data_IF_792003141649
#
_entry.id   IF_792003141649
#
_cell.length_a   1.000
_cell.length_b   1.000
_cell.length_c   1.000
_cell.angle_alpha   90.00
_cell.angle_beta   90.00
_cell.angle_gamma   90.00
#
_symmetry.space_group_name_H-M   'P 1'
#
loop_
_entity.id
_entity.type
_entity.pdbx_description
1 polymer ?
#
# COMPACT_ATOMS: atom_id res chain seq x y z
N UNK A 1 -16.26 3.52 -24.77
CA UNK A 1 -15.39 4.27 -25.67
C UNK A 1 -14.54 3.59 -26.39
N UNK A 2 -14.61 3.72 -27.45
CA UNK A 2 -13.53 2.56 -28.35
C UNK A 2 -12.20 4.16 -28.43
N UNK A 3 -11.45 3.80 -27.03
CA UNK A 3 -9.96 4.71 -26.68
C UNK A 3 -9.03 4.37 -28.13
N UNK A 4 -8.04 5.28 -28.14
CA UNK A 4 -6.75 5.31 -28.59
C UNK A 4 -6.28 4.47 -27.94
N UNK A 5 -5.21 3.80 -29.16
CA UNK A 5 -4.44 2.59 -28.90
C UNK A 5 -3.04 3.50 -28.19
N UNK A 6 -2.64 2.99 -26.67
CA UNK A 6 -1.81 3.58 -26.09
C UNK A 6 -0.62 2.58 -26.06
N UNK A 7 0.72 3.36 -25.91
CA UNK A 7 2.26 2.36 -25.62
C UNK A 7 2.61 3.14 -24.67
N UNK A 8 3.59 2.15 -23.77
CA UNK A 8 4.52 2.53 -22.73
C UNK A 8 5.79 1.49 -22.65
N UNK A 9 7.02 2.13 -21.81
CA UNK A 9 7.68 1.37 -21.62
C UNK A 9 7.33 0.89 -19.89
N UNK A 10 7.11 -0.80 -19.79
CA UNK A 10 6.37 -1.28 -18.70
C UNK A 10 7.24 -2.07 -17.60
N UNK A 11 8.80 -1.74 -18.06
CA UNK A 11 9.96 -2.54 -16.88
C UNK A 11 10.44 -1.08 -16.48
N UNK A 12 11.23 -0.92 -15.46
CA UNK A 12 12.06 0.08 -15.07
C UNK A 12 12.95 0.65 -16.30
N UNK A 13 13.38 1.80 -16.08
CA UNK A 13 14.06 2.52 -16.96
C UNK A 13 15.55 2.71 -16.66
N UNK A 14 15.95 1.62 -16.79
CA UNK A 14 17.67 1.26 -16.09
C UNK A 14 18.28 -0.05 -16.98
N UNK A 15 19.31 0.24 -17.14
CA UNK A 15 20.34 -0.86 -18.00
C UNK A 15 19.92 -2.87 -17.56
N UNK A 16 19.22 -3.09 -18.13
CA UNK A 16 18.50 -4.71 -17.65
C UNK A 16 19.19 -5.63 -18.62
N UNK A 17 18.70 -6.89 -18.83
CA UNK A 17 18.85 -7.39 -19.69
C UNK A 17 17.58 -7.34 -20.37
N UNK A 18 16.15 -7.15 -20.04
CA UNK A 18 14.95 -7.31 -20.78
C UNK A 18 14.78 -6.02 -20.71
N UNK A 19 13.45 -5.62 -21.74
CA UNK A 19 12.86 -4.22 -21.74
C UNK A 19 11.88 -4.56 -22.15
N UNK A 20 10.32 -4.05 -21.51
CA UNK A 20 9.40 -4.28 -22.43
C UNK A 20 8.45 -3.31 -22.45
N UNK A 21 8.06 -3.12 -23.81
CA UNK A 21 7.17 -1.72 -24.65
C UNK A 21 5.90 -3.00 -24.83
N UNK A 22 4.52 -2.33 -23.79
CA UNK A 22 3.74 -2.47 -24.09
C UNK A 22 2.63 -1.51 -25.03
N UNK A 23 1.63 -2.55 -25.97
CA UNK A 23 0.82 -1.71 -26.71
C UNK A 23 -0.94 -2.11 -26.17
N UNK A 24 -2.04 -1.57 -26.11
CA UNK A 24 -2.96 -1.37 -25.82
C UNK A 24 -4.04 -0.90 -26.19
N UNK A 25 -4.95 -1.38 -26.67
CA UNK A 25 -6.36 -0.98 -27.46
C UNK A 25 -6.83 -1.58 -29.17
N UNK A 26 -7.81 -0.80 -29.58
CA UNK A 26 -8.17 -1.80 -31.09
C UNK A 26 -7.33 -2.01 -32.44
N UNK A 27 -6.36 -1.18 -32.16
CA UNK A 27 -5.21 -1.41 -33.25
C UNK A 27 -3.56 -1.63 -33.05
N UNK A 28 -3.59 -2.71 -31.36
CA UNK A 28 -2.58 -2.87 -31.24
C UNK A 28 -1.83 -3.94 -32.20
N UNK A 29 -2.53 -4.61 -32.61
CA UNK A 29 -2.17 -6.07 -33.44
C UNK A 29 -1.32 -5.06 -34.72
N UNK A 30 -2.07 -4.07 -35.37
CA UNK A 30 -2.15 -3.55 -36.40
C UNK A 30 -0.62 -2.91 -36.47
N UNK A 31 -0.63 -2.00 -35.34
CA UNK A 31 0.96 -1.52 -34.82
C UNK A 31 1.61 -2.07 -34.79
N UNK A 32 1.78 -2.93 -34.42
CA UNK A 32 2.74 -4.30 -33.88
C UNK A 32 3.33 -4.60 -35.59
N UNK A 33 2.28 -5.08 -36.15
CA UNK A 33 2.65 -5.27 -37.48
C UNK A 33 3.37 -4.54 -38.34
N UNK A 34 3.36 -3.03 -38.04
CA UNK A 34 4.03 -2.21 -38.92
C UNK A 34 5.22 -1.65 -38.55
N UNK A 35 5.66 -2.52 -37.48
CA UNK A 35 7.07 -2.45 -36.70
C UNK A 35 7.74 -3.50 -36.58
N UNK A 36 7.09 -4.79 -36.79
CA UNK A 36 7.81 -6.09 -36.67
C UNK A 36 7.88 -6.68 -38.01
N UNK A 37 8.96 -7.12 -37.95
CA UNK A 37 9.85 -7.94 -38.74
C UNK A 37 10.70 -9.83 -38.58
N UNK A 38 9.16 -10.95 -39.19
CA UNK A 38 9.80 -11.98 -38.98
C UNK A 38 10.96 -12.20 -39.91
N UNK A 39 12.27 -13.26 -39.44
CA UNK A 39 13.29 -13.63 -39.72
C UNK A 39 13.02 -14.30 -41.66
N UNK A 40 11.47 -14.89 -41.73
CA UNK A 40 11.02 -15.19 -42.87
C UNK A 40 10.21 -14.15 -43.99
N UNK A 41 10.21 -13.07 -43.16
CA UNK A 41 9.43 -12.02 -43.69
C UNK A 41 8.15 -11.91 -43.90
N UNK A 42 7.71 -13.26 -43.94
CA UNK A 42 5.85 -13.21 -44.41
C UNK A 42 4.79 -13.90 -43.30
N UNK A 43 5.49 -13.39 -41.89
CA UNK A 43 4.71 -13.53 -40.78
C UNK A 43 4.11 -12.24 -40.25
N UNK A 44 2.76 -12.41 -40.83
CA UNK A 44 1.95 -11.14 -39.41
C UNK A 44 1.44 -11.19 -38.10
N UNK A 45 1.30 -10.77 -37.34
CA UNK A 45 1.08 -10.74 -35.90
C UNK A 45 -0.23 -10.58 -35.52
N UNK A 46 -0.83 -9.74 -36.37
CA UNK A 46 -2.37 -9.61 -36.45
C UNK A 46 -3.33 -11.57 -37.18
N UNK A 47 -2.40 -12.05 -37.54
CA UNK A 47 -3.07 -13.15 -37.72
C UNK A 47 -2.86 -14.40 -37.16
N UNK A 48 -1.81 -14.12 -35.68
CA UNK A 48 -1.55 -15.30 -35.02
C UNK A 48 -2.51 -15.48 -33.78
N UNK A 49 -2.52 -16.78 -32.88
CA UNK A 49 -3.35 -17.12 -32.09
C UNK A 49 -2.73 -15.87 -30.76
N UNK A 50 -3.77 -15.68 -30.04
CA UNK A 50 -3.52 -14.87 -28.62
C UNK A 50 -2.82 -16.44 -27.84
N UNK A 51 -1.80 -15.16 -26.78
CA UNK A 51 -1.02 -15.88 -25.73
C UNK A 51 -0.11 -16.97 -26.69
N UNK A 52 0.37 -16.31 -27.68
CA UNK A 52 1.81 -16.91 -28.19
C UNK A 52 2.96 -15.59 -28.38
N UNK A 53 4.16 -16.11 -28.49
CA UNK A 53 4.83 -15.69 -28.50
C UNK A 53 5.95 -16.42 -29.63
N UNK A 54 6.53 -14.48 -30.35
CA UNK A 54 7.14 -14.45 -31.93
C UNK A 54 8.35 -13.77 -31.86
N UNK A 55 9.24 -14.94 -31.92
CA UNK A 55 10.71 -14.20 -32.68
C UNK A 55 10.82 -13.60 -33.84
N UNK A 56 11.40 -12.45 -33.46
CA UNK A 56 11.59 -11.55 -34.69
C UNK A 56 12.55 -10.17 -34.81
N UNK A 57 12.08 -9.10 -35.51
CA UNK A 57 13.00 -8.21 -35.15
C UNK A 57 12.06 -6.84 -35.19
N UNK A 58 12.04 -5.61 -34.36
CA UNK A 58 11.52 -4.23 -34.46
C UNK A 58 12.75 -3.32 -35.35
N UNK A 59 11.92 -2.92 -36.36
CA UNK A 59 12.58 -1.76 -37.04
C UNK A 59 11.75 -0.94 -37.47
N UNK A 60 12.23 0.56 -38.00
CA UNK A 60 11.67 1.62 -38.37
C UNK A 60 12.17 2.33 -39.79
N UNK A 61 11.23 1.82 -40.76
CA UNK A 61 11.57 1.64 -42.14
C UNK A 61 12.04 0.16 -42.14
N UNK A 62 13.78 0.46 -43.05
CA UNK A 62 14.55 0.00 -42.95
C UNK A 62 15.94 -0.72 -41.88
N UNK A 63 15.74 0.48 -40.92
CA UNK A 63 16.54 -0.11 -40.19
C UNK A 63 16.29 -0.71 -39.09
N UNK A 64 16.85 -1.75 -38.67
CA UNK A 64 16.59 -2.89 -37.50
C UNK A 64 16.93 -2.40 -36.15
N UNK A 65 16.50 -2.02 -35.18
CA UNK A 65 16.07 -1.37 -34.07
C UNK A 65 16.90 -2.54 -33.21
N UNK A 66 15.97 -3.75 -32.94
CA UNK A 66 16.47 -4.59 -31.84
C UNK A 66 16.24 -6.09 -32.49
N UNK A 67 16.13 -6.80 -32.10
CA UNK A 67 15.98 -8.68 -31.94
C UNK A 67 15.13 -9.14 -30.53
N UNK A 68 13.68 -9.56 -30.86
CA UNK A 68 12.62 -9.07 -29.54
C UNK A 68 12.50 -10.46 -29.78
N UNK A 69 11.53 -10.77 -28.74
CA UNK A 69 10.24 -11.73 -28.54
C UNK A 69 8.80 -10.67 -28.39
N UNK A 70 7.97 -11.19 -28.97
CA UNK A 70 6.48 -10.37 -29.04
C UNK A 70 5.70 -11.48 -28.41
N UNK A 71 5.05 -11.01 -27.26
CA UNK A 71 3.92 -11.71 -26.79
C UNK A 71 2.35 -11.23 -27.30
N UNK A 72 1.57 -12.08 -27.50
CA UNK A 72 -0.14 -11.50 -28.15
C UNK A 72 -1.25 -12.11 -27.19
N UNK A 73 -1.71 -11.11 -26.75
CA UNK A 73 -3.44 -11.13 -25.96
C UNK A 73 -4.38 -10.46 -26.81
N UNK A 74 -5.40 -11.31 -26.85
CA UNK A 74 -6.22 -10.72 -27.35
C UNK A 74 -7.63 -10.43 -26.30
N UNK A 75 -8.84 -9.25 -26.49
CA UNK A 75 -9.16 -9.29 -25.78
C UNK A 75 -10.38 -10.25 -25.28
N UNK A 76 -11.24 -10.79 -24.59
CA UNK A 76 -10.74 -9.76 -22.97
C UNK A 76 -10.02 -10.55 -22.36
N UNK A 77 -9.34 -11.47 -22.75
CA UNK A 77 -8.18 -11.81 -22.10
C UNK A 77 -6.01 -11.38 -22.30
N UNK A 78 -6.25 -10.31 -21.37
CA UNK A 78 -5.46 -9.60 -21.46
C UNK A 78 -5.08 -8.61 -20.17
N UNK A 79 -4.27 -7.79 -19.87
CA UNK A 79 -4.32 -6.93 -18.36
C UNK A 79 -5.35 -6.03 -18.53
N UNK A 80 -5.31 -5.40 -19.69
CA UNK A 80 -6.42 -4.27 -20.04
C UNK A 80 -7.63 -4.52 -20.27
N UNK A 81 -8.21 -5.81 -20.87
CA UNK A 81 -9.08 -6.46 -21.65
C UNK A 81 -9.35 -5.96 -22.62
N UNK A 82 -8.02 -5.66 -23.54
CA UNK A 82 -7.87 -4.89 -24.79
C UNK A 82 -7.39 -5.79 -25.69
N UNK A 83 -6.99 -5.34 -26.57
CA UNK A 83 -6.25 -6.19 -27.49
C UNK A 83 -4.89 -5.57 -27.02
N UNK A 84 -3.43 -6.62 -26.67
CA UNK A 84 -2.62 -6.05 -25.98
C UNK A 84 -1.22 -6.82 -26.76
N UNK A 85 -0.43 -5.87 -27.17
CA UNK A 85 1.13 -6.75 -27.27
C UNK A 85 1.98 -6.09 -26.90
N UNK A 86 3.15 -7.13 -25.94
CA UNK A 86 4.19 -6.91 -25.45
C UNK A 86 4.99 -7.12 -26.82
N UNK A 87 6.49 -5.76 -26.18
CA UNK A 87 7.43 -6.53 -27.07
C UNK A 87 8.80 -6.53 -26.17
N UNK A 88 8.75 -7.83 -25.97
CA UNK A 88 10.20 -8.03 -24.71
C UNK A 88 12.04 -7.38 -25.79
N UNK A 89 12.00 -6.45 -25.88
CA UNK A 89 13.34 -6.12 -26.29
C UNK A 89 14.83 -6.35 -25.21
N UNK A 90 15.65 -5.54 -25.88
CA UNK A 90 17.19 -5.82 -24.88
C UNK A 90 16.74 -4.78 -24.01
N UNK A 91 16.84 -4.74 -22.32
CA UNK A 91 16.87 -3.60 -21.26
C UNK A 91 18.04 -2.54 -21.36
N UNK A 92 18.69 -2.05 -22.95
CA UNK A 92 19.22 -0.51 -22.76
C UNK A 92 18.58 0.82 -22.68
N UNK A 93 18.52 1.45 -21.80
CA UNK A 93 17.55 2.47 -21.87
C UNK A 93 17.34 3.09 -23.19
N UNK A 94 18.40 3.39 -24.05
CA UNK A 94 18.20 3.88 -25.82
C UNK A 94 17.16 2.68 -26.34
N UNK A 95 18.12 1.28 -26.34
CA UNK A 95 17.18 1.12 -27.63
C UNK A 95 15.77 0.68 -27.17
N UNK A 96 15.26 0.54 -25.75
CA UNK A 96 13.85 0.29 -25.91
C UNK A 96 12.85 2.21 -26.04
N UNK A 97 13.63 2.79 -25.67
CA UNK A 97 13.23 4.49 -26.36
C UNK A 97 13.22 3.93 -27.73
N UNK A 98 13.91 3.96 -28.16
CA UNK A 98 14.19 3.39 -30.05
C UNK A 98 12.99 2.51 -30.14
N UNK A 99 12.40 1.55 -29.12
CA UNK A 99 11.34 0.48 -29.77
C UNK A 99 10.15 1.40 -29.65
N UNK A 100 9.94 2.14 -28.62
CA UNK A 100 8.43 3.06 -28.13
C UNK A 100 8.45 3.81 -29.12
N UNK A 101 9.26 4.52 -29.34
CA UNK A 101 9.48 5.50 -30.54
C UNK A 101 8.73 5.31 -31.87
N UNK A 102 9.15 4.03 -32.32
CA UNK A 102 8.92 3.13 -33.41
C UNK A 102 6.97 2.82 -33.41
N UNK A 103 7.33 2.36 -32.38
CA UNK A 103 6.05 2.06 -31.63
C UNK A 103 4.37 3.58 -31.67
N UNK A 104 5.12 4.42 -30.91
CA UNK A 104 4.05 5.94 -31.42
C UNK A 104 4.23 6.31 -32.95
N UNK A 105 5.52 5.97 -33.43
CA UNK A 105 5.62 7.19 -34.84
C UNK A 105 3.93 6.19 -35.54
N UNK A 106 4.33 4.54 -35.18
CA UNK A 106 3.22 3.96 -36.38
C UNK A 106 1.79 3.83 -36.12
N UNK A 107 1.31 4.63 -34.93
CA UNK A 107 -0.26 5.14 -34.81
C UNK A 107 -0.28 4.78 -33.48
N UNK A 108 0.65 4.55 -32.33
CA UNK A 108 0.21 4.85 -30.87
C UNK A 108 0.42 5.86 -30.05
N UNK A 109 -0.67 6.37 -29.19
CA UNK A 109 -0.62 7.44 -28.42
C UNK A 109 0.45 7.10 -26.99
N UNK A 110 1.55 8.14 -26.49
CA UNK A 110 1.98 7.90 -25.71
C UNK A 110 0.83 7.37 -24.32
N UNK A 111 1.23 6.57 -23.45
CA UNK A 111 0.08 6.12 -22.03
C UNK A 111 0.94 7.37 -21.15
N UNK A 112 0.17 7.61 -20.01
CA UNK A 112 0.14 8.45 -19.06
C UNK A 112 0.51 6.98 -18.08
N UNK A 113 1.01 7.70 -16.73
CA UNK A 113 0.83 6.91 -15.66
C UNK A 113 -0.35 6.61 -15.38
N UNK A 114 -0.63 5.24 -14.89
CA UNK A 114 -1.27 4.01 -14.50
C UNK A 114 -2.97 3.88 -15.21
N UNK A 115 -2.66 4.08 -16.87
CA UNK A 115 -3.68 4.14 -17.83
C UNK A 115 -3.54 2.84 -18.58
N UNK A 116 -2.85 1.88 -18.28
CA UNK A 116 -3.04 0.26 -18.69
C UNK A 116 -4.24 -0.08 -17.13
N UNK A 117 -3.80 0.22 -15.97
CA UNK A 117 -4.78 -0.32 -14.92
C UNK A 117 -5.98 0.65 -15.14
N UNK A 118 -5.93 1.78 -15.14
CA UNK A 118 -7.27 2.46 -15.36
C UNK A 118 -8.39 1.82 -16.51
N UNK A 119 -7.63 1.04 -17.65
CA UNK A 119 -8.28 1.09 -18.97
C UNK A 119 -8.86 -0.57 -17.88
N UNK A 120 -7.84 -1.50 -17.60
CA UNK A 120 -8.71 -3.12 -17.06
C UNK A 120 -10.06 -2.58 -16.06
N UNK A 121 -9.84 -1.04 -15.02
CA UNK A 121 -10.97 -0.83 -14.55
C UNK A 121 -12.24 -0.88 -15.00
N UNK A 122 -11.61 0.32 -15.68
CA UNK A 122 -13.13 0.88 -16.89
C UNK A 122 -13.97 -0.51 -17.59
N UNK A 123 -12.82 -1.78 -18.10
CA UNK A 123 -13.22 -2.56 -18.71
C UNK A 123 -14.17 -3.63 -18.13
N UNK A 124 -13.89 -3.25 -16.32
CA UNK A 124 -14.71 -3.98 -15.71
C UNK A 124 -13.78 -5.60 -15.26
N UNK A 125 -12.52 -5.47 -16.24
CA UNK A 125 -12.14 -6.49 -15.57
C UNK A 125 -11.52 -6.63 -13.97
N UNK A 126 -11.56 -5.22 -13.44
CA UNK A 126 -10.88 -5.54 -12.24
C UNK A 126 -11.68 -4.14 -11.46
N UNK A 127 -12.14 -4.16 -9.80
CA UNK A 127 -12.87 -3.31 -9.27
C UNK A 127 -11.52 -2.41 -8.66
N UNK A 128 -11.84 -1.15 -8.25
CA UNK A 128 -11.00 -0.58 -7.60
C UNK A 128 -10.43 -0.47 -6.75
N UNK A 129 -10.42 -1.47 -6.15
CA UNK A 129 -10.06 -1.81 -4.26
C UNK A 129 -8.58 -3.06 -5.56
N UNK A 130 -8.82 -3.54 -6.11
CA UNK A 130 -8.14 -4.73 -6.65
C UNK A 130 -7.26 -3.90 -8.20
N UNK A 131 -7.45 -2.70 -8.78
CA UNK A 131 -6.66 -1.70 -9.11
C UNK A 131 -5.98 -1.04 -8.18
N UNK A 132 -5.66 -0.37 -7.23
CA UNK A 132 -4.94 0.21 -6.30
C UNK A 132 -3.89 -1.05 -5.47
N UNK A 133 -5.00 -2.44 -5.25
CA UNK A 133 -3.89 -3.13 -4.76
C UNK A 133 -2.67 -3.66 -5.82
N UNK A 134 -2.68 -3.11 -7.53
CA UNK A 134 -1.25 -3.62 -8.00
C UNK A 134 -0.33 -2.89 -7.88
N UNK A 135 -0.47 -1.78 -7.48
CA UNK A 135 0.46 -0.15 -6.83
C UNK A 135 1.14 -1.15 -5.71
N UNK A 136 0.08 -1.71 -4.83
CA UNK A 136 0.96 -2.09 -3.18
C UNK A 136 1.22 -2.88 -3.25
N UNK A 137 1.20 -4.45 -4.17
CA UNK A 137 2.03 -5.33 -4.74
C UNK A 137 3.18 -4.75 -5.31
N UNK A 138 3.04 -3.63 -6.00
CA UNK A 138 4.98 -3.30 -6.60
C UNK A 138 5.51 -2.67 -5.61
N UNK A 139 4.67 -1.86 -4.77
CA UNK A 139 5.85 -1.37 -3.76
C UNK A 139 5.74 -2.23 -2.26
N UNK A 140 5.47 -3.37 -2.13
CA UNK A 140 5.02 -4.18 -1.17
C UNK A 140 6.85 -4.26 -0.71
N UNK A 141 7.45 -3.81 0.56
CA UNK A 141 8.61 -3.88 1.19
C UNK A 141 8.80 -4.80 2.24
N UNK A 142 8.08 -5.84 2.23
CA UNK A 142 7.94 -7.38 3.12
C UNK A 142 6.66 -8.21 3.02
N UNK A 143 6.76 -9.42 3.32
CA UNK A 143 6.31 -10.53 3.08
C UNK A 143 4.70 -10.24 3.55
N UNK A 144 4.45 -9.95 4.55
CA UNK A 144 3.17 -9.25 5.04
C UNK A 144 2.02 -8.03 3.79
N UNK A 145 2.91 -7.27 3.81
CA UNK A 145 2.44 -6.14 2.61
C UNK A 145 2.15 -6.81 1.15
N UNK A 146 3.34 -7.79 0.69
CA UNK A 146 2.74 -8.47 -0.42
C UNK A 146 1.64 -9.57 -0.15
N UNK A 147 1.70 -10.33 0.76
CA UNK A 147 0.32 -11.19 0.93
C UNK A 147 -0.74 -10.60 1.10
N UNK A 148 -0.73 -9.21 1.89
CA UNK A 148 -2.09 -8.52 2.12
C UNK A 148 -2.57 -8.03 0.13
N UNK A 149 -1.76 -7.09 0.07
CA UNK A 149 -1.51 -6.94 -1.59
C UNK A 149 -2.59 -8.10 -2.20
N UNK A 150 -1.48 -9.24 -2.18
CA UNK A 150 -2.32 -9.90 -3.67
C UNK A 150 -3.31 -10.81 -2.41
N UNK A 151 -3.42 -11.14 -1.62
CA UNK A 151 -5.09 -10.95 -1.30
C UNK A 151 -6.40 -10.11 -1.70
N UNK A 152 -5.84 -8.56 -1.82
CA UNK A 152 -6.95 -7.53 -2.17
C UNK A 152 -6.85 -7.62 -3.66
N UNK A 153 -5.43 -7.72 -4.68
CA UNK A 153 -5.16 -7.69 -5.65
C UNK A 153 -6.27 -9.19 -6.46
N UNK A 154 -6.58 -9.81 -5.01
CA UNK A 154 -7.53 -11.50 -6.11
C UNK A 154 -9.14 -11.32 -5.83
N UNK A 155 -9.01 -10.05 -4.96
CA UNK A 155 -10.65 -9.24 -4.72
C UNK A 155 -11.39 -9.60 -3.03
N UNK A 156 -10.76 -9.69 -2.80
CA UNK A 156 -10.75 -10.13 -0.99
C UNK A 156 -11.60 -9.06 -0.30
N UNK A 157 -11.52 -8.27 -0.07
CA UNK A 157 -12.17 -6.57 -0.17
C UNK A 157 -13.26 -6.73 -0.75
N UNK A 158 -13.32 -6.66 -2.17
CA UNK A 158 -14.02 -6.03 -3.17
C UNK A 158 -15.48 -7.45 -2.95
N UNK A 159 -15.07 -8.62 -2.60
CA UNK A 159 -16.01 -9.70 -2.65
C UNK A 159 -16.98 -9.10 -0.97
N UNK A 160 -16.27 -9.01 -0.26
CA UNK A 160 -17.30 -8.91 1.46
C UNK A 160 -18.01 -7.41 1.15
N UNK A 161 -17.54 -6.36 0.11
CA UNK A 161 -18.07 -5.05 0.36
C UNK A 161 -19.66 -5.50 -0.80
N UNK A 162 -19.39 -6.32 -2.07
CA UNK A 162 -20.39 -7.16 -2.45
C UNK A 162 -21.39 -7.59 -1.92
N UNK A 163 -20.72 -8.19 -1.17
CA UNK A 163 -21.66 -9.43 -0.47
C UNK A 163 -22.50 -8.47 0.95
N UNK A 164 -21.72 -7.63 1.48
CA UNK A 164 -22.46 -6.57 2.35
C UNK A 164 -23.50 -5.74 1.86
N UNK A 165 -23.29 -5.05 0.41
CA UNK A 165 -23.97 -4.62 -0.08
C UNK A 165 -25.34 -4.80 -1.04
N UNK A 166 -25.24 -6.31 -1.49
CA UNK A 166 -26.22 -7.03 -1.46
C UNK A 166 -26.98 -7.60 -1.21
N UNK A 167 -26.83 -7.67 0.97
CA UNK A 167 -27.97 -7.52 1.71
C UNK A 167 -28.41 -5.96 2.19
N UNK A 168 -27.75 -5.38 1.52
CA UNK A 168 -27.99 -4.06 2.33
C UNK A 168 -29.20 -3.67 1.08
N UNK A 169 -28.96 -3.51 -0.45
CA UNK A 169 -30.09 -3.64 -0.98
C UNK A 169 -31.68 -4.54 -0.99
N UNK A 170 -30.81 -5.77 -0.57
CA UNK A 170 -32.38 -6.49 -0.22
C UNK A 170 -33.09 -5.83 0.43
N UNK A 171 -33.03 -5.34 1.53
CA UNK A 171 -33.72 -4.71 3.02
C UNK A 171 -34.47 -3.41 2.05
N UNK A 172 -33.83 -2.46 1.48
CA UNK A 172 -33.38 -1.39 0.91
C UNK A 172 -35.10 -2.05 -0.15
N UNK A 173 -35.00 -2.96 -1.13
CA UNK A 173 -35.88 -3.36 -2.01
C UNK A 173 -37.19 -3.43 -1.08
N UNK A 174 -36.63 -4.39 -0.13
CA UNK A 174 -37.83 -4.67 0.75
C UNK A 174 -38.74 -3.70 1.22
N UNK A 175 -38.58 -2.81 1.58
CA UNK A 175 -38.81 -1.57 2.53
C UNK A 175 -39.93 -0.73 1.53
N UNK A 176 -39.35 -0.79 -0.01
CA UNK A 176 -40.01 0.24 -0.67
C UNK A 176 -40.93 -0.60 -1.37
N UNK A 177 -40.69 -1.71 -1.47
CA UNK A 177 -42.03 -2.83 -2.01
C UNK A 177 -43.12 -2.63 -0.87
N UNK A 178 -42.67 -3.08 0.37
CA UNK A 178 -43.65 -2.77 1.62
C UNK A 178 -44.50 -1.65 1.34
N UNK A 179 -43.70 -0.55 1.13
CA UNK A 179 -44.29 1.32 1.61
C UNK A 179 -45.85 1.29 -0.20
N UNK A 180 -44.86 0.56 -1.27
CA UNK A 180 -46.05 0.62 -2.01
C UNK A 180 -46.88 -0.14 -2.14
N UNK A 181 -46.79 -1.52 -1.81
CA UNK A 181 -47.68 -2.37 -1.51
C UNK A 181 -48.29 -2.73 0.06
N UNK A 182 -48.79 -2.31 0.77
CA UNK A 182 -49.14 -2.29 2.21
C UNK A 182 -49.81 -3.43 2.18
N UNK A 183 -50.83 -3.87 1.48
CA UNK A 183 -51.99 -4.52 1.47
C UNK A 183 -51.91 -6.50 1.13
N UNK A 184 -50.37 -6.28 0.61
CA UNK A 184 -50.20 -7.84 0.26
C UNK A 184 -48.53 -7.96 1.18
N UNK A 185 -47.71 -6.55 1.41
CA UNK A 185 -46.09 -7.25 2.19
C UNK A 185 -46.45 -6.13 3.20
N UNK A 186 -46.21 -6.89 4.94
CA UNK A 186 -46.49 -6.30 5.65
C UNK A 186 -45.21 -6.46 6.50
N UNK A 187 -44.86 -4.85 7.28
CA UNK A 187 -43.83 -4.45 7.97
C UNK A 187 -44.17 -4.97 9.42
N UNK A 188 -44.65 -5.67 9.87
CA UNK A 188 -45.30 -6.21 11.08
C UNK A 188 -43.84 -7.16 11.45
N UNK A 189 -43.15 -6.47 12.56
CA UNK A 189 -42.37 -7.16 13.44
C UNK A 189 -40.88 -7.03 12.30
N UNK A 190 -40.81 -6.49 11.01
CA UNK A 190 -39.40 -6.38 10.62
C UNK A 190 -38.43 -5.03 11.02
N UNK A 191 -38.60 -4.36 12.08
CA UNK A 191 -37.52 -2.98 12.22
C UNK A 191 -36.70 -4.06 13.24
N UNK A 192 -37.48 -5.19 14.27
CA UNK A 192 -36.32 -5.75 14.73
C UNK A 192 -35.70 -6.56 14.62
N UNK A 193 -36.06 -7.70 12.85
CA UNK A 193 -35.63 -8.32 12.34
C UNK A 193 -34.23 -7.24 11.85
N UNK A 194 -34.43 -6.68 10.77
CA UNK A 194 -33.38 -4.92 10.72
C UNK A 194 -32.16 -5.06 11.63
N UNK A 195 -32.80 -4.37 12.70
CA UNK A 195 -32.25 -4.30 13.73
C UNK A 195 -30.78 -4.97 13.98
N UNK A 196 -31.34 -6.58 13.99
CA UNK A 196 -29.93 -7.77 14.06
C UNK A 196 -28.87 -7.99 12.95
N UNK A 197 -30.18 -7.72 11.97
CA UNK A 197 -28.77 -7.59 10.68
C UNK A 197 -27.64 -6.60 10.61
N UNK A 198 -28.60 -4.97 10.93
CA UNK A 198 -27.54 -3.91 11.12
C UNK A 198 -26.21 -4.23 11.83
N UNK A 199 -26.77 -4.52 13.21
CA UNK A 199 -25.73 -5.08 14.58
C UNK A 199 -24.86 -5.67 13.98
N UNK A 200 -24.96 -6.83 13.14
CA UNK A 200 -24.12 -7.72 12.86
C UNK A 200 -22.92 -7.15 11.40
N UNK A 201 -23.76 -6.48 10.62
CA UNK A 201 -23.30 -5.56 9.79
C UNK A 201 -22.30 -4.37 10.19
N UNK A 202 -22.66 -3.90 11.24
CA UNK A 202 -21.94 -2.39 12.24
C UNK A 202 -20.74 -3.24 12.58
N UNK A 203 -21.04 -4.79 13.63
CA UNK A 203 -19.68 -5.27 13.85
C UNK A 203 -18.78 -5.72 12.66
N UNK A 204 -19.54 -6.36 11.94
CA UNK A 204 -18.21 -6.46 10.64
C UNK A 204 -17.32 -5.11 10.02
N UNK A 205 -17.93 -4.77 9.68
CA UNK A 205 -17.52 -2.62 9.82
C UNK A 205 -16.94 -2.29 10.40
N UNK A 206 -16.54 -2.35 11.70
CA UNK A 206 -15.67 -2.47 12.46
C UNK A 206 -14.24 -3.26 13.02
N UNK A 207 -14.89 -4.65 12.46
CA UNK A 207 -13.57 -5.45 12.38
C UNK A 207 -12.60 -5.21 11.24
N UNK A 208 -12.99 -4.90 10.53
CA UNK A 208 -12.47 -4.02 8.89
C UNK A 208 -11.33 -2.74 9.28
N UNK A 209 -12.40 -1.71 10.30
CA UNK A 209 -11.86 -0.27 10.60
C UNK A 209 -11.01 -0.87 11.62
N UNK A 210 -11.00 -1.72 12.33
CA UNK A 210 -9.78 -1.71 13.12
C UNK A 210 -8.40 -2.93 12.97
N UNK A 211 -8.75 -2.93 11.79
CA UNK A 211 -7.29 -4.08 10.91
C UNK A 211 -6.70 -2.87 9.71
N UNK A 212 -7.73 -1.16 10.00
CA UNK A 212 -6.83 -0.80 8.81
C UNK A 212 -5.64 -0.19 9.71
N UNK A 213 -5.29 0.45 10.81
CA UNK A 213 -4.29 0.70 11.67
C UNK A 213 -3.09 -0.18 11.63
N UNK A 214 -3.47 -1.77 11.69
CA UNK A 214 -2.51 -2.25 11.45
C UNK A 214 -1.99 -3.10 9.97
N UNK A 215 -3.27 -2.80 8.98
CA UNK A 215 -3.11 -2.68 7.68
C UNK A 215 -1.72 -1.46 7.19
N UNK A 216 -2.21 -0.41 7.73
CA UNK A 216 -1.13 0.65 7.44
C UNK A 216 0.31 0.36 8.07
N UNK A 217 0.64 -0.15 9.22
CA UNK A 217 1.73 -0.40 9.82
C UNK A 217 2.79 -1.49 8.76
N UNK A 218 1.63 -2.81 8.70
CA UNK A 218 2.27 -3.37 7.53
C UNK A 218 2.95 -3.03 6.64
N UNK A 219 1.75 -2.28 5.67
CA UNK A 219 2.61 -1.69 4.22
C UNK A 219 3.48 -0.28 4.20
N UNK A 220 3.20 0.32 4.75
CA UNK A 220 3.78 1.91 5.19
C UNK A 220 5.35 1.50 5.78
N UNK A 221 4.76 0.69 6.96
CA UNK A 221 6.22 0.29 7.99
C UNK A 221 5.60 1.28 9.37
N UNK A 222 6.60 1.33 9.63
CA UNK A 222 7.06 1.94 11.19
C UNK A 222 7.41 3.46 11.34
N UNK A 223 7.17 4.61 11.52
CA UNK A 223 7.72 5.96 11.83
C UNK A 223 8.48 6.10 12.59
N UNK A 224 10.07 5.85 12.82
CA UNK A 224 11.07 5.75 13.83
C UNK A 224 12.08 6.48 13.67
N UNK A 225 12.08 7.02 15.11
CA UNK A 225 13.03 8.19 15.59
C UNK A 225 14.12 7.51 16.61
N UNK A 226 15.20 7.83 16.23
CA UNK A 226 15.89 7.38 17.33
C UNK A 226 16.56 8.30 17.60
N UNK A 227 16.75 8.12 19.22
CA UNK A 227 16.60 9.41 20.00
C UNK A 227 18.38 8.88 21.35
N UNK A 228 18.67 9.97 21.62
CA UNK A 228 19.87 9.70 22.63
C UNK A 228 21.04 10.26 22.76
N UNK A 229 21.72 10.53 24.25
CA UNK A 229 22.51 11.27 23.46
C UNK A 229 23.72 10.84 23.43
N UNK A 230 24.75 11.84 22.27
CA UNK A 230 26.54 11.70 21.88
C UNK A 230 26.56 10.35 22.50
N UNK A 231 27.37 9.43 21.57
CA UNK A 231 27.99 8.07 22.07
C UNK A 231 27.27 7.16 22.70
N UNK A 232 25.88 7.42 23.22
CA UNK A 232 24.99 5.89 23.51
C UNK A 232 24.94 4.85 22.80
N UNK A 233 25.40 4.89 21.31
CA UNK A 233 25.67 3.90 20.68
C UNK A 233 24.53 3.88 19.52
N UNK A 234 23.85 4.96 19.11
CA UNK A 234 22.98 5.00 17.93
C UNK A 234 23.26 4.67 16.73
N UNK A 235 24.29 5.08 15.97
CA UNK A 235 25.04 4.50 15.05
C UNK A 235 25.80 3.21 14.99
N UNK A 236 25.75 2.38 16.15
CA UNK A 236 26.72 0.94 16.35
C UNK A 236 24.77 0.18 16.38
N UNK A 237 23.93 0.63 16.66
CA UNK A 237 22.55 0.24 17.46
C UNK A 237 22.20 -0.26 15.24
N UNK A 238 22.28 1.47 14.79
CA UNK A 238 22.05 0.94 13.34
C UNK A 238 22.18 0.39 12.82
N UNK A 239 23.61 0.38 12.79
CA UNK A 239 24.40 -0.39 11.71
C UNK A 239 24.21 -1.94 12.05
N UNK A 240 24.13 -2.33 13.18
CA UNK A 240 23.82 -3.59 13.56
C UNK A 240 22.55 -4.14 12.91
N UNK A 241 21.03 -3.70 12.82
CA UNK A 241 19.77 -3.19 12.78
C UNK A 241 19.94 -3.45 10.91
N UNK A 242 20.74 -2.40 10.54
CA UNK A 242 21.27 -2.96 8.83
C UNK A 242 21.63 -3.50 8.68
N UNK A 243 22.82 -4.51 9.52
CA UNK A 243 23.68 -5.72 9.06
C UNK A 243 23.07 -7.20 9.29
N UNK A 244 21.97 -7.06 10.09
CA UNK A 244 20.97 -8.58 10.80
C UNK A 244 20.90 -8.71 8.96
N UNK A 245 20.75 -9.95 8.55
CA UNK A 245 20.41 -10.40 7.07
C UNK A 245 18.95 -9.68 6.53
N UNK A 246 19.30 -9.69 5.46
CA UNK A 246 18.21 -8.21 4.58
C UNK A 246 17.23 -7.34 4.54
N UNK A 247 18.64 -6.48 4.82
CA UNK A 247 17.89 -4.85 4.79
C UNK A 247 17.66 -4.64 3.23
N UNK A 248 16.60 -4.16 2.58
CA UNK A 248 16.29 -4.33 1.18
C UNK A 248 16.85 -2.71 1.61
N UNK A 249 17.99 -2.26 1.09
CA UNK A 249 18.01 -0.21 1.18
C UNK A 249 17.51 -0.47 -0.82
N UNK A 250 16.71 -0.08 -0.63
CA UNK A 250 15.85 0.48 -2.24
C UNK A 250 16.54 2.02 -2.21
N UNK A 251 17.37 2.32 -2.91
CA UNK A 251 17.80 3.63 -3.53
C UNK A 251 17.07 4.07 -4.78
N UNK A 252 15.78 4.50 -4.70
CA UNK A 252 14.96 4.66 -5.63
C UNK A 252 15.11 5.78 -5.84
N UNK A 253 16.28 5.73 -6.93
CA UNK A 253 16.85 6.69 -7.43
C UNK A 253 15.45 7.42 -8.28
N UNK A 254 15.06 8.90 -7.71
CA UNK A 254 14.25 9.76 -8.82
C UNK A 254 13.22 10.48 -7.52
N UNK A 255 13.01 10.56 -6.52
CA UNK A 255 12.17 11.97 -5.59
C UNK A 255 13.79 12.30 -4.78
N UNK A 256 13.41 13.84 -5.59
CA UNK A 256 14.16 15.01 -5.44
C UNK A 256 14.16 15.66 -4.38
N UNK A 257 15.37 15.85 -3.62
CA UNK A 257 15.39 16.78 -1.93
C UNK A 257 14.32 16.35 -1.22
N UNK A 258 13.88 15.59 -0.10
CA UNK A 258 13.53 15.42 0.92
C UNK A 258 14.17 14.13 1.67
N UNK A 259 14.90 14.62 2.52
CA UNK A 259 15.37 13.65 3.62
C UNK A 259 15.93 11.91 3.49
N UNK A 260 16.87 11.39 3.57
CA UNK A 260 17.37 9.57 2.78
C UNK A 260 16.63 9.32 4.33
N UNK A 261 15.61 9.04 4.28
CA UNK A 261 14.36 7.87 4.66
C UNK A 261 15.23 6.40 4.27
N UNK A 262 15.86 5.82 5.94
CA UNK A 262 16.58 4.93 5.74
C UNK A 262 15.14 3.39 6.21
N UNK A 263 14.87 2.26 5.13
CA UNK A 263 13.82 1.33 5.84
C UNK A 263 15.06 0.50 6.08
N UNK A 264 14.14 -0.15 7.54
CA UNK A 264 14.81 -1.58 8.05
C UNK A 264 13.81 -2.38 7.93
N UNK A 265 13.99 -3.71 7.50
CA UNK A 265 13.05 -5.15 8.34
C UNK A 265 13.69 -5.54 9.14
N UNK A 266 12.65 -6.02 10.35
CA UNK A 266 13.16 -6.70 11.65
C UNK A 266 11.97 -8.07 11.28
N UNK A 267 12.22 -9.15 10.51
CA UNK A 267 11.35 -10.04 10.50
C UNK A 267 9.94 -9.97 10.30
N UNK A 268 10.01 -9.16 9.62
CA UNK A 268 8.54 -8.67 8.32
C UNK A 268 7.80 -7.09 8.93
N UNK A 269 8.51 -6.25 10.05
CA UNK A 269 8.34 -5.22 10.42
C UNK A 269 9.36 -4.29 9.65
N UNK A 270 8.95 -3.21 8.85
CA UNK A 270 9.34 -2.45 8.45
C UNK A 270 9.45 -1.37 9.23
N UNK A 271 10.88 -0.53 9.63
CA UNK A 271 11.10 0.56 10.04
C UNK A 271 11.33 1.49 9.68
N UNK A 272 11.00 2.91 9.50
CA UNK A 272 11.48 3.86 8.12
C UNK A 272 11.82 4.93 9.36
N UNK A 273 13.22 4.47 9.32
CA UNK A 273 13.92 6.15 10.20
C UNK A 273 14.45 7.33 9.84
N UNK A 274 13.49 7.77 10.57
CA UNK A 274 13.84 9.31 10.49
C UNK A 274 15.08 9.87 10.62
N UNK A 275 15.10 10.88 9.58
CA UNK A 275 16.73 11.74 10.00
C UNK A 275 18.22 10.95 10.22
N UNK A 276 18.70 9.91 9.59
CA UNK A 276 19.63 9.31 9.56
C UNK A 276 20.99 10.15 8.96
N UNK A 277 20.60 11.14 9.27
CA UNK A 277 21.94 12.45 8.61
C UNK A 277 22.16 12.72 9.68
N UNK A 278 22.10 13.29 11.09
CA UNK A 278 22.24 13.69 12.29
C UNK A 278 22.88 12.69 12.78
N UNK A 279 22.62 10.92 12.26
CA UNK A 279 22.92 9.80 12.98
C UNK A 279 24.63 9.50 12.63
N UNK A 280 24.90 9.73 11.46
CA UNK A 280 26.02 9.71 10.95
C UNK A 280 27.04 10.68 10.95
N UNK A 281 26.57 11.83 11.21
CA UNK A 281 28.28 12.70 11.12
C UNK A 281 28.14 13.31 12.82
N UNK A 282 29.77 12.79 12.98
CA UNK A 282 30.29 12.64 14.65
C UNK A 282 31.03 14.30 14.35
N UNK A 283 31.06 14.97 15.23
CA UNK A 283 31.32 16.05 15.90
C UNK A 283 30.86 17.16 15.98
N UNK A 284 30.81 18.09 17.17
CA UNK A 284 30.89 19.44 17.41
C UNK A 284 29.99 20.60 17.17
N UNK A 285 28.85 20.71 16.31
CA UNK A 285 28.06 22.00 15.70
C UNK A 285 26.19 21.39 16.21
N UNK A 286 26.00 20.51 16.75
CA UNK A 286 24.46 19.76 16.83
C UNK A 286 23.94 20.14 18.30
N UNK A 287 24.53 20.46 18.96
CA UNK A 287 23.49 20.82 20.36
C UNK A 287 22.38 21.49 20.30
N UNK A 288 22.42 22.40 20.06
CA UNK A 288 21.35 23.07 19.94
C UNK A 288 19.93 23.05 18.73
N UNK A 289 20.25 22.68 17.58
CA UNK A 289 19.72 22.25 16.53
C UNK A 289 19.21 21.24 16.91
N UNK A 290 19.79 20.01 17.24
CA UNK A 290 19.50 19.00 17.06
C UNK A 290 18.18 18.43 18.39
N UNK A 291 17.98 19.54 19.25
CA UNK A 291 17.13 19.29 20.35
C UNK A 291 15.94 19.66 19.38
N UNK A 292 15.71 20.56 18.40
CA UNK A 292 14.64 20.88 17.79
C UNK A 292 14.24 20.06 17.00
N UNK A 293 15.06 19.77 16.78
CA UNK A 293 14.75 18.79 15.65
C UNK A 293 14.28 17.59 16.24
N UNK A 294 14.81 16.72 17.09
CA UNK A 294 14.26 15.36 17.95
C UNK A 294 13.12 15.80 18.54
N UNK A 295 12.45 17.02 18.80
CA UNK A 295 11.18 17.50 19.20
C UNK A 295 10.43 17.31 17.99
N UNK A 296 10.63 17.95 16.87
CA UNK A 296 9.99 17.96 15.74
C UNK A 296 9.87 16.39 14.95
N UNK A 297 10.98 15.60 15.06
CA UNK A 297 10.60 14.28 14.56
C UNK A 297 10.14 13.39 15.34
N UNK A 298 9.67 13.67 17.20
CA UNK A 298 9.07 12.97 18.28
C UNK A 298 7.62 13.21 17.89
N UNK A 299 6.99 14.40 17.55
CA UNK A 299 5.56 14.34 17.29
C UNK A 299 5.20 14.00 15.79
N UNK A 300 6.22 13.67 14.89
CA UNK A 300 5.60 13.00 13.42
C UNK A 300 6.06 11.34 13.67
N UNK A 301 6.44 10.54 14.34
CA UNK A 301 7.17 9.47 14.91
C UNK A 301 5.92 8.59 15.14
N UNK A 302 5.51 7.47 14.39
CA UNK A 302 4.83 6.38 15.00
C UNK A 302 4.98 5.72 16.42
N UNK A 303 6.79 5.61 16.44
CA UNK A 303 7.84 5.12 17.27
C UNK A 303 8.94 6.09 17.36
N UNK A 304 9.06 6.09 19.17
CA UNK A 304 10.70 6.45 19.55
C UNK A 304 11.32 5.52 20.05
N UNK A 305 12.42 5.23 19.20
CA UNK A 305 13.98 4.43 19.54
C UNK A 305 14.34 5.30 20.97
N UNK A 306 14.25 4.77 21.97
CA UNK A 306 15.55 5.76 23.15
C UNK A 306 16.82 5.00 23.30
N UNK A 307 17.68 5.03 23.17
CA UNK A 307 19.15 4.57 23.56
C UNK A 307 19.52 5.32 24.59
N UNK A 308 19.75 4.40 26.12
CA UNK A 308 20.08 4.88 26.85
C UNK A 308 21.36 3.87 26.97
N UNK A 309 22.70 4.60 28.00
CA UNK A 309 24.56 4.13 27.93
C UNK A 309 24.08 3.71 29.29
N UNK A 310 24.27 2.02 29.29
CA UNK A 310 24.53 1.38 30.91
C UNK A 310 25.58 2.03 31.08
N UNK A 311 26.82 2.69 30.86
CA UNK A 311 27.98 2.70 31.41
C UNK A 311 27.70 4.15 31.90
N UNK A 312 27.19 4.86 31.84
CA UNK A 312 26.89 6.06 32.28
C UNK A 312 25.84 6.46 33.40
N UNK A 313 26.14 7.62 34.12
CA UNK A 313 24.56 8.18 34.53
C UNK A 313 24.11 8.90 33.74
N UNK A 314 22.57 8.50 33.72
CA UNK A 314 21.69 9.81 33.40
C UNK A 314 21.46 11.16 34.10
N UNK A 315 21.59 11.99 32.96
CA UNK A 315 21.62 13.62 33.25
C UNK A 315 20.77 14.42 32.93
N UNK A 316 20.45 16.00 33.05
CA UNK A 316 19.15 16.61 31.96
C UNK A 316 19.30 16.23 30.55
N UNK A 317 20.20 15.84 29.82
CA UNK A 317 19.83 15.70 28.51
C UNK A 317 18.60 14.30 28.27
N UNK A 318 19.08 13.58 29.25
CA UNK A 318 18.12 12.26 29.13
C UNK A 318 17.02 12.78 29.99
N UNK A 319 16.77 13.33 30.39
CA UNK A 319 15.51 13.96 31.06
C UNK A 319 14.75 14.80 29.77
N UNK A 320 15.04 15.73 29.39
CA UNK A 320 14.79 16.10 28.32
C UNK A 320 14.03 15.25 27.34
N UNK A 321 14.85 14.23 27.19
CA UNK A 321 14.30 12.97 25.91
C UNK A 321 13.28 12.62 26.19
N UNK A 322 13.48 12.16 28.12
CA UNK A 322 12.21 11.58 28.43
C UNK A 322 10.85 12.17 28.29
N UNK A 323 10.77 13.46 28.55
CA UNK A 323 9.92 14.52 28.36
C UNK A 323 9.02 14.43 27.01
N UNK A 324 9.57 13.85 26.24
CA UNK A 324 8.81 13.78 24.61
C UNK A 324 8.11 12.41 24.95
N UNK A 325 7.71 11.41 25.47
CA UNK A 325 7.46 10.55 25.98
C UNK A 325 5.77 10.46 25.86
N UNK A 326 5.34 11.69 26.27
CA UNK A 326 4.16 11.48 27.03
C UNK A 326 3.46 11.26 25.59
N UNK A 327 2.08 10.30 25.80
CA UNK A 327 1.86 9.95 24.85
C UNK A 327 1.85 9.42 23.56
N UNK A 328 3.08 8.79 23.48
CA UNK A 328 3.95 8.27 22.46
C UNK A 328 4.09 6.94 22.71
N UNK A 329 4.22 6.12 21.58
CA UNK A 329 4.90 4.85 21.93
C UNK A 329 6.16 4.73 21.85
N UNK A 330 6.90 4.07 23.03
CA UNK A 330 8.63 4.33 23.32
C UNK A 330 8.82 3.26 23.45
N UNK A 331 9.99 2.58 23.39
CA UNK A 331 10.58 1.71 23.50
C UNK A 331 12.14 1.95 24.04
N UNK A 332 12.59 1.43 25.37
CA UNK A 332 13.87 2.27 25.75
C UNK A 332 14.73 1.05 25.36
N UNK A 333 15.97 1.33 25.41
CA UNK A 333 16.69 0.32 24.65
C UNK A 333 18.30 0.90 25.46
N UNK A 334 18.53 -0.16 26.79
CA UNK A 334 19.45 0.25 27.65
C UNK A 334 20.65 -0.35 26.56
N UNK A 335 21.62 0.28 26.20
CA UNK A 335 22.76 0.11 25.08
C UNK A 335 24.03 -0.50 26.14
N UNK A 336 24.98 -1.11 25.74
CA UNK A 336 26.21 -1.62 26.21
C UNK A 336 25.93 -2.22 27.48
N UNK A 337 25.08 -2.95 27.32
CA UNK A 337 25.12 -3.83 28.91
C UNK A 337 26.30 -5.18 28.74
N UNK A 338 27.24 -5.09 27.56
CA UNK A 338 28.34 -5.91 27.97
C UNK A 338 29.48 -5.32 28.84
N UNK A 339 29.16 -4.06 29.42
CA UNK A 339 30.15 -3.31 30.31
C UNK A 339 29.65 -2.99 31.54
N UNK A 340 30.06 -2.47 32.16
CA UNK A 340 29.76 -2.36 33.86
C UNK A 340 28.56 -1.36 34.47
N UNK A 341 27.18 -2.17 34.99
CA UNK A 341 25.86 -1.13 34.72
C UNK A 341 26.45 0.16 36.16
N UNK A 342 26.30 1.34 35.53
CA UNK A 342 26.06 2.37 36.42
C UNK A 342 24.49 3.11 36.51
N UNK A 343 24.16 2.93 35.11
CA UNK A 343 22.54 2.63 34.87
C UNK A 343 21.67 1.77 35.04
N UNK A 344 21.37 0.76 35.86
CA UNK A 344 20.40 -0.33 35.43
C UNK A 344 19.38 -0.16 34.99
N UNK A 345 18.69 -1.38 34.87
CA UNK A 345 17.64 -1.49 34.14
C UNK A 345 16.02 -0.81 35.04
N UNK A 346 16.28 -1.19 36.17
CA UNK A 346 15.54 -0.89 37.27
C UNK A 346 15.31 1.19 37.63
N UNK A 347 16.58 1.40 37.80
CA UNK A 347 16.41 2.87 37.86
C UNK A 347 15.92 3.53 36.77
N UNK A 348 16.33 2.94 35.37
CA UNK A 348 15.55 3.45 34.32
C UNK A 348 13.99 3.47 34.32
N UNK A 349 13.68 2.02 34.50
CA UNK A 349 12.03 1.93 35.14
C UNK A 349 11.37 2.86 35.59
N UNK A 350 12.47 3.18 36.69
CA UNK A 350 11.81 4.45 37.67
C UNK A 350 11.77 5.80 37.03
N UNK A 351 12.25 5.97 36.43
CA UNK A 351 12.30 7.65 35.22
C UNK A 351 11.17 7.42 33.94
N UNK A 352 11.41 6.40 33.32
CA UNK A 352 10.40 5.99 32.12
C UNK A 352 8.94 5.72 32.63
N UNK A 353 8.51 4.92 33.16
CA UNK A 353 7.39 4.72 33.72
C UNK A 353 7.10 3.19 33.07
N UNK A 354 6.08 3.06 32.55
CA UNK A 354 5.29 1.88 31.59
C UNK A 354 5.96 1.63 30.66
N UNK A 355 6.73 2.24 29.78
CA UNK A 355 7.36 2.15 28.71
C UNK A 355 8.46 1.27 28.61
N UNK A 356 8.36 0.20 27.74
CA UNK A 356 9.28 -0.90 27.91
C UNK A 356 10.99 -1.17 28.14
N UNK A 357 11.49 -1.19 28.19
CA UNK A 357 13.15 -1.48 28.78
C UNK A 357 13.52 -2.88 28.34
N UNK A 358 14.55 -2.94 26.94
CA UNK A 358 15.17 -3.57 26.80
C UNK A 358 16.56 -3.51 26.95
N UNK A 359 17.29 -4.85 27.52
CA UNK A 359 18.85 -4.46 27.85
C UNK A 359 19.66 -5.06 26.41
N UNK A 360 20.34 -3.43 25.36
CA UNK A 360 20.74 -4.68 24.21
C UNK A 360 22.44 -4.38 24.68
N UNK A 361 23.57 -5.03 23.70
CA UNK A 361 24.51 -4.39 23.77
C UNK A 361 24.63 -5.22 21.85
N UNK A 362 24.62 -3.79 21.26
CA UNK A 362 24.83 -3.72 19.67
C UNK A 362 26.85 -4.82 19.71
N UNK A 363 27.29 -4.80 20.29
CA UNK A 363 29.14 -5.28 20.35
C UNK A 363 28.43 -6.91 20.07
N UNK A 364 27.74 -7.51 21.07
CA UNK A 364 27.51 -9.08 21.48
C UNK A 364 26.20 -9.27 20.72
N UNK A 365 25.14 -8.97 20.09
CA UNK A 365 24.24 -8.85 19.25
C UNK A 365 23.23 -9.50 20.27
N UNK A 366 23.08 -8.90 21.66
CA UNK A 366 21.68 -9.41 22.35
C UNK A 366 20.71 -8.26 22.42
N UNK A 367 19.68 -8.57 23.08
CA UNK A 367 18.67 -8.02 23.17
C UNK A 367 17.58 -7.72 21.86
N UNK A 368 17.83 -8.33 20.66
CA UNK A 368 17.74 -7.93 20.07
C UNK A 368 16.25 -8.67 19.18
N UNK A 369 15.87 -9.95 20.01
CA UNK A 369 14.84 -10.87 19.42
C UNK A 369 13.69 -9.89 20.54
N UNK A 370 13.88 -9.55 21.75
CA UNK A 370 12.72 -9.21 22.69
C UNK A 370 12.94 -7.64 22.00
N UNK A 371 13.24 -6.89 21.57
CA UNK A 371 12.99 -5.97 20.74
C UNK A 371 12.02 -6.19 19.45
N UNK A 372 11.98 -7.13 18.78
CA UNK A 372 11.09 -7.86 18.00
C UNK A 372 9.80 -8.29 18.62
N UNK A 373 9.94 -8.96 19.66
CA UNK A 373 8.89 -9.41 20.33
C UNK A 373 7.61 -8.00 20.74
N UNK A 374 8.29 -7.23 21.35
CA UNK A 374 8.29 -5.93 21.69
C UNK A 374 7.21 -5.40 20.68
N UNK A 375 8.10 -4.84 19.53
CA UNK A 375 7.35 -4.10 18.42
C UNK A 375 6.13 -5.13 18.03
N UNK A 376 5.75 -6.23 17.71
CA UNK A 376 5.29 -7.16 17.49
C UNK A 376 3.93 -6.96 18.25
N UNK A 377 4.16 -7.08 19.89
CA UNK A 377 3.29 -6.79 21.02
C UNK A 377 2.84 -5.19 20.49
N UNK A 378 3.10 -4.68 20.31
CA UNK A 378 3.69 -3.20 20.66
C UNK A 378 1.93 -2.94 19.54
N UNK A 379 2.53 -2.71 18.30
CA UNK A 379 2.03 -2.73 16.77
C UNK A 379 0.92 -3.51 16.36
N UNK A 380 1.35 -4.75 16.54
CA UNK A 380 0.62 -6.55 15.92
C UNK A 380 -0.40 -6.62 16.93
N UNK A 381 -1.22 -6.05 17.69
CA UNK A 381 -2.54 -6.18 18.40
C UNK A 381 -2.83 -7.44 18.32
N UNK A 382 -2.23 -8.80 18.53
CA UNK A 382 -2.65 -10.23 19.19
C UNK A 382 -3.81 -10.77 18.31
N UNK A 383 -4.50 -10.25 17.52
CA UNK A 383 -5.66 -10.31 16.68
C UNK A 383 -5.21 -10.91 15.41
N UNK A 384 -3.95 -10.54 14.60
CA UNK A 384 -3.85 -11.22 13.32
C UNK A 384 -3.08 -12.89 13.64
N UNK A 385 -3.99 -13.81 13.94
CA UNK A 385 -3.76 -14.88 13.23
C UNK A 385 -3.61 -15.22 11.60
N UNK A 386 -2.32 -15.06 11.32
CA UNK A 386 -1.70 -14.79 9.78
C UNK A 386 -2.29 -15.41 8.62
N UNK A 387 -3.46 -16.13 9.12
CA UNK A 387 -4.65 -17.17 8.49
C UNK A 387 -5.63 -16.13 8.05
N UNK A 388 -5.36 -15.86 7.11
CA UNK A 388 -6.73 -14.67 5.24
C UNK A 388 -7.67 -13.95 5.96
N UNK A 389 -7.35 -12.98 7.16
CA UNK A 389 -8.27 -11.93 7.85
C UNK A 389 -7.48 -10.83 6.17
N UNK A 390 -8.99 -10.44 5.72
CA UNK A 390 -8.88 -8.95 4.96
C UNK A 390 -8.91 -7.71 6.17
N UNK A 391 -7.17 -7.26 5.66
CA UNK A 391 -6.93 -5.82 6.31
C UNK A 391 -7.01 -5.25 5.27
N UNK A 392 -7.73 -3.94 5.85
CA UNK A 392 -7.74 -2.63 5.00
C UNK A 392 -6.76 -2.20 5.03
N UNK A 393 -5.95 -1.16 4.70
CA UNK A 393 -4.32 -0.70 3.82
C UNK A 393 -4.41 0.81 3.36
N UNK A 394 -5.84 0.63 2.69
CA UNK A 394 -6.25 1.91 2.26
C UNK A 394 -6.91 3.11 3.35
N UNK A 395 -6.38 4.47 3.37
CA UNK A 395 -6.77 5.26 4.06
C UNK A 395 -8.78 5.59 3.18
N UNK A 396 -8.48 5.75 1.98
CA UNK A 396 -9.98 5.92 1.29
C UNK A 396 -11.04 5.13 2.19
N UNK A 397 -10.49 3.31 1.63
CA UNK A 397 -11.43 2.13 2.01
C UNK A 397 -12.13 2.91 3.87
N UNK A 398 -10.73 2.86 4.41
CA UNK A 398 -11.39 3.29 5.72
C UNK A 398 -12.53 4.19 6.28
N UNK A 399 -11.91 5.31 5.39
CA UNK A 399 -12.83 6.83 5.85
C UNK A 399 -14.54 6.17 5.25
N UNK A 400 -14.75 5.39 3.64
CA UNK A 400 -15.82 5.20 3.40
C UNK A 400 -16.93 4.08 4.37
N UNK A 401 -15.83 2.97 5.02
CA UNK A 401 -16.67 2.10 6.09
C UNK A 401 -16.74 2.95 7.39
N UNK A 402 -16.24 4.16 7.89
CA UNK A 402 -16.35 4.74 8.45
C UNK A 402 -18.10 5.54 8.58
N UNK A 403 -17.82 6.49 7.49
CA UNK A 403 -19.48 6.70 6.67
C UNK A 403 -20.59 6.08 6.45
N UNK A 404 -20.34 4.65 5.63
CA UNK A 404 -21.22 3.82 6.00
C UNK A 404 -21.78 3.24 7.46
N UNK A 405 -20.33 3.35 8.49
CA UNK A 405 -20.70 2.54 9.72
C UNK A 405 -21.83 3.69 10.39
N UNK A 406 -21.76 5.01 10.06
CA UNK A 406 -22.26 6.36 10.66
C UNK A 406 -23.41 6.18 9.97
N UNK A 407 -24.43 5.82 8.77
CA UNK A 407 -25.07 5.76 8.31
C UNK A 407 -26.15 4.31 8.74
N UNK A 408 -25.26 3.17 9.02
CA UNK A 408 -25.88 2.15 9.84
C UNK A 408 -26.46 2.25 11.47
N UNK A 409 -25.51 3.40 12.36
CA UNK A 409 -25.86 3.97 13.07
C UNK A 409 -27.55 4.60 13.03
N UNK A 410 -27.42 5.08 12.25
CA UNK A 410 -28.60 5.93 12.07
C UNK A 410 -29.75 5.26 11.87
N UNK A 411 -29.50 4.37 11.15
CA UNK A 411 -30.64 3.38 11.01
C UNK A 411 -31.09 2.71 12.45
N UNK A 412 -30.03 2.15 12.67
CA UNK A 412 -30.42 1.47 14.89
C UNK A 412 -31.26 2.45 15.27
N UNK A 413 -30.91 3.90 15.22
CA UNK A 413 -31.40 5.58 15.97
C UNK A 413 -32.48 5.26 15.35
N UNK A 414 -33.10 5.33 14.46
CA UNK A 414 -34.43 5.48 13.74
C UNK A 414 -35.20 4.38 14.03
N UNK A 415 -34.35 2.99 14.35
CA UNK A 415 -35.90 2.22 14.92
C UNK A 415 -35.70 2.09 16.27
N UNK A 416 -35.19 2.77 17.26
CA UNK A 416 -35.53 2.68 18.43
C UNK A 416 -36.01 4.29 18.78
N UNK A 417 -36.44 5.30 18.04
CA UNK A 417 -37.02 5.96 17.90
C UNK A 417 -38.48 6.12 17.12
N UNK A 418 -38.60 4.74 17.32
CA UNK A 418 -39.84 4.27 16.43
C UNK A 418 -40.35 5.46 15.31
N UNK A 419 -39.28 5.60 14.20
CA UNK A 419 -39.28 6.57 13.41
C UNK A 419 -40.01 5.29 12.42
N UNK A 420 -41.23 6.40 10.98
CA UNK A 420 -41.57 5.60 9.63
C UNK A 420 -40.05 4.86 9.20
N UNK A 421 -40.39 3.82 8.36
CA UNK A 421 -39.64 3.11 7.73
C UNK A 421 -39.38 3.40 6.51
N UNK A 422 -39.53 4.55 5.46
CA UNK A 422 -38.55 5.09 4.72
C UNK A 422 -37.52 5.98 4.88
N UNK A 423 -37.38 6.67 6.45
CA UNK A 423 -36.08 6.85 6.98
C UNK A 423 -35.31 5.54 6.93
N UNK A 424 -35.56 4.48 7.45
CA UNK A 424 -34.40 3.42 7.19
C UNK A 424 -33.80 3.35 5.95
N UNK A 425 -34.45 3.42 4.80
CA UNK A 425 -34.11 3.04 3.34
C UNK A 425 -33.66 3.98 3.05
N UNK A 426 -33.38 5.49 3.65
CA UNK A 426 -32.47 6.56 3.29
C UNK A 426 -31.13 6.18 3.84
N UNK A 427 -31.00 5.82 5.46
CA UNK A 427 -29.91 5.54 5.59
C UNK A 427 -29.35 4.34 5.47
N UNK A 428 -30.17 3.61 5.21
CA UNK A 428 -29.04 2.38 4.21
C UNK A 428 -28.58 2.53 3.30
N UNK A 429 -29.61 3.18 1.97
CA UNK A 429 -29.00 3.71 0.89
C UNK A 429 -27.60 4.53 0.68
N UNK A 430 -27.48 5.79 1.97
CA UNK A 430 -26.09 6.17 2.08
C UNK A 430 -24.95 4.81 3.02
N UNK A 431 -25.13 4.31 3.43
CA UNK A 431 -24.01 3.07 3.79
C UNK A 431 -24.07 2.43 2.61
N UNK A 432 -25.34 2.19 1.48
CA UNK A 432 -25.05 1.17 0.51
C UNK A 432 -23.97 1.98 -0.04
N UNK A 433 -24.29 3.43 -0.98
CA UNK A 433 -23.73 4.17 -2.06
C UNK A 433 -21.57 4.31 -1.06
N UNK A 434 -21.96 4.84 0.21
CA UNK A 434 -20.23 5.02 1.02
C UNK A 434 -19.17 3.72 0.24
N UNK A 435 -19.93 2.05 1.01
CA UNK A 435 -19.77 1.30 0.32
C UNK A 435 -19.37 0.93 -1.10
N UNK A 436 -19.90 0.84 -1.62
CA UNK A 436 -19.58 1.54 -3.24
C UNK A 436 -18.48 2.67 -3.71
N UNK A 437 -18.18 3.05 -3.07
CA UNK A 437 -16.97 4.14 -3.33
C UNK A 437 -15.49 3.69 -3.17
N UNK A 438 -15.77 1.91 -2.48
CA UNK A 438 -14.34 1.59 -2.35
C UNK A 438 -14.19 0.22 -3.28
N UNK A 439 -15.19 -0.26 -3.84
CA UNK A 439 -15.11 -0.34 -4.86
C UNK A 439 -15.09 -0.59 -6.35
N UNK A 440 -15.47 1.25 -6.50
CA UNK A 440 -15.21 2.03 -7.73
C UNK A 440 -16.60 2.28 -8.10
N UNK A 441 -17.92 2.01 -7.91
CA UNK A 441 -19.08 1.97 -8.04
C UNK A 441 -20.13 3.31 -7.09
N UNK A 442 -19.96 4.22 -8.20
CA UNK A 442 -20.27 5.49 -7.76
C UNK A 442 -19.56 6.75 -7.64
N UNK A 443 -18.53 6.42 -8.10
CA UNK A 443 -16.78 7.44 -8.31
C UNK A 443 -17.35 8.42 -9.47
N UNK A 444 -16.56 9.28 -9.30
CA UNK A 444 -16.87 10.53 -10.31
C UNK A 444 -15.36 10.24 -10.51
N UNK A 445 -15.08 10.67 -12.62
CA UNK A 445 -14.45 10.76 -13.36
C UNK A 445 -12.73 11.62 -12.26
N UNK A 446 -13.40 12.70 -11.41
CA UNK A 446 -11.79 13.18 -11.19
C UNK A 446 -11.50 12.34 -9.90
N UNK A 447 -12.08 11.44 -9.38
CA UNK A 447 -11.56 10.60 -8.30
C UNK A 447 -10.90 9.66 -8.82
N UNK A 448 -11.38 8.61 -9.96
CA UNK A 448 -10.45 8.11 -10.75
C UNK A 448 -9.21 8.49 -11.34
N UNK A 449 -9.17 9.82 -12.17
CA UNK A 449 -8.45 10.27 -12.32
C UNK A 449 -7.09 10.66 -11.44
N UNK A 450 -7.60 11.28 -10.35
CA UNK A 450 -6.23 11.39 -9.51
C UNK A 450 -5.85 9.94 -8.61
N UNK A 451 -6.66 9.05 -8.27
CA UNK A 451 -5.68 7.65 -8.04
C UNK A 451 -4.86 7.31 -9.02
N UNK A 452 -5.13 7.15 -10.43
CA UNK A 452 -4.22 6.54 -11.07
C UNK A 452 -3.29 7.18 -11.57
N UNK A 453 -3.16 9.11 -11.29
CA UNK A 453 -2.15 9.67 -11.59
C UNK A 453 -1.23 9.54 -10.85
N UNK A 454 -0.98 8.70 -9.86
CA UNK A 454 -0.26 8.34 -8.48
C UNK A 454 0.53 6.40 -9.28
N UNK A 455 0.13 6.35 -10.16
CA UNK A 455 1.04 4.78 -10.42
C UNK A 455 1.83 4.77 -11.63
N UNK A 456 2.74 3.92 -11.13
CA UNK A 456 3.96 4.06 -12.51
C UNK A 456 3.52 3.79 -13.61
N UNK A 457 4.50 4.67 -14.47
CA UNK A 457 4.43 4.44 -15.76
C UNK A 457 3.88 2.94 -16.76
N UNK A 458 3.91 2.43 -17.35
CA UNK A 458 3.14 1.37 -18.00
C UNK A 458 2.34 0.53 -17.01
N UNK A 459 1.69 0.84 -16.13
CA UNK A 459 0.71 0.01 -15.52
C UNK A 459 -0.31 0.46 -15.70
#
# INVERSE_FOLDING_TARGET
MKGETIAAISTAVNSSGIGIVRISGDQAFEIADRVYRSPKGKKKLSEQQSHTVHYGYICDGDEVLDEVLVVLMRAPRSFTAEDTVEIDCHGGVYAIQRVLEAVIKNGAAPAEPGDFTKRAFLNGRMDLSQAEAVMDVIEAKNEYALKSSVGQLRGSIGQKIKDLRAKIIYHIAYIESALDDPEHISLDGYPQELEKENEAWIEMIEKLIRSANDGRIMTEGIKTVILGKPNAGKSSLLNKLCGTEKAIVTDIAGTTRDVLEQSINLHGITLNLMDTAGIRDTEDIVEQIGVQRAKKYAKEADLILYVADSSTALDENDEEIIELFEGRKVIVLLNKSDLEPVTTEQILKEKVGEHPVICVSAKDETGFEQLEDTLKNMFLEGSLSFNDEVCITNMRHKAALMDAKESLKQVTESIAQDMPEDFFSIDLMSAYESLGTIIGEAVDDDLVNEIFSKFCMGK
#
